data_IF_381300687443
#
_entry.id   IF_381300687443
#
_cell.length_a   1.000
_cell.length_b   1.000
_cell.length_c   1.000
_cell.angle_alpha   90.00
_cell.angle_beta   90.00
_cell.angle_gamma   90.00
#
_symmetry.space_group_name_H-M   'P 1'
#
loop_
_entity.id
_entity.type
_entity.pdbx_description
1 polymer ?
#
# COMPACT_ATOMS: atom_id res chain seq x y z
N UNK A 1 0.35 -19.60 10.77
CA UNK A 1 -0.31 -18.84 10.54
C UNK A 1 0.18 -18.46 8.97
N UNK A 2 -0.92 -18.15 7.83
CA UNK A 2 -0.04 -18.34 6.71
C UNK A 2 0.50 -16.47 6.41
N UNK A 3 2.31 -16.54 6.59
CA UNK A 3 2.65 -15.23 6.51
C UNK A 3 1.95 -14.15 5.17
N UNK A 4 1.20 -14.86 3.90
CA UNK A 4 0.58 -14.26 3.07
C UNK A 4 0.01 -13.50 3.14
N UNK A 5 -1.37 -13.69 4.22
CA UNK A 5 -2.66 -13.29 5.12
C UNK A 5 -2.44 -11.89 5.41
N UNK A 6 -0.81 -11.92 6.29
CA UNK A 6 -0.76 -10.85 7.10
C UNK A 6 -0.17 -9.83 6.06
N UNK A 7 0.84 -9.97 4.76
CA UNK A 7 0.82 -8.95 4.00
C UNK A 7 -0.09 -8.48 3.25
N UNK A 8 -1.41 -9.65 3.34
CA UNK A 8 -2.59 -8.96 2.29
C UNK A 8 -3.71 -8.20 2.96
N UNK A 9 -3.58 -8.70 4.68
CA UNK A 9 -4.06 -7.90 5.70
C UNK A 9 -3.59 -6.24 5.54
N UNK A 10 -2.16 -6.13 5.61
CA UNK A 10 -1.81 -5.05 5.46
C UNK A 10 -1.73 -4.14 4.29
N UNK A 11 -1.62 -4.67 3.03
CA UNK A 11 -2.42 -4.02 1.91
C UNK A 11 -3.92 -3.46 1.49
N UNK A 12 -4.28 -4.26 2.04
CA UNK A 12 -5.75 -4.16 2.10
C UNK A 12 -6.33 -2.86 3.16
N UNK A 13 -5.59 -2.67 4.59
CA UNK A 13 -5.55 -1.25 4.88
C UNK A 13 -5.02 -0.18 4.68
N UNK A 14 -3.79 -0.53 3.88
CA UNK A 14 -2.81 0.91 3.05
C UNK A 14 -4.29 1.02 2.06
N UNK A 15 -4.89 0.18 1.35
CA UNK A 15 -5.71 0.73 0.24
C UNK A 15 -6.62 1.59 0.75
N UNK A 16 -7.67 1.14 1.59
CA UNK A 16 -8.56 1.57 2.85
C UNK A 16 -7.71 3.64 3.16
N UNK A 17 -6.66 3.74 3.84
CA UNK A 17 -5.76 4.85 3.76
C UNK A 17 -6.12 5.81 2.40
N UNK A 18 -5.51 5.13 0.98
CA UNK A 18 -5.84 5.51 0.29
C UNK A 18 -7.19 6.37 -0.09
N UNK A 19 -7.93 5.25 -0.16
CA UNK A 19 -9.51 5.59 -0.62
C UNK A 19 -9.62 7.28 0.99
N UNK A 20 -9.37 6.74 1.77
CA UNK A 20 -10.08 8.32 2.95
C UNK A 20 -9.11 9.11 2.27
N UNK A 21 -7.33 9.00 1.89
CA UNK A 21 -6.60 10.53 1.27
C UNK A 21 -7.40 10.85 0.05
N UNK A 22 -8.02 10.04 -0.75
CA UNK A 22 -8.47 10.88 -2.14
C UNK A 22 -9.62 11.60 -1.63
N UNK A 23 -10.72 11.34 -0.71
CA UNK A 23 -11.82 11.80 -0.09
C UNK A 23 -11.32 13.01 0.40
N UNK A 24 -10.34 12.79 1.39
CA UNK A 24 -10.06 14.20 1.88
C UNK A 24 -9.22 15.32 0.86
N UNK A 25 -8.69 14.77 -0.47
CA UNK A 25 -7.88 15.59 -1.35
C UNK A 25 -9.70 16.28 -2.27
N UNK A 26 -10.20 15.42 -2.27
CA UNK A 26 -11.46 15.83 -3.20
C UNK A 26 -11.97 17.00 -2.27
N UNK A 27 -11.83 17.03 -1.51
CA UNK A 27 -12.69 17.85 -0.23
C UNK A 27 -11.74 19.30 -0.40
N UNK A 28 -10.74 18.93 -0.24
CA UNK A 28 -10.09 19.97 -0.02
C UNK A 28 -9.69 20.80 -1.96
N UNK A 29 -9.72 20.06 -2.39
CA UNK A 29 -9.84 20.61 -4.16
C UNK A 29 -11.08 21.27 -4.08
N UNK A 30 -12.37 20.92 -4.09
CA UNK A 30 -13.61 21.78 -3.72
C UNK A 30 -13.83 23.21 -2.83
N UNK A 31 -13.07 22.94 -2.16
CA UNK A 31 -12.82 23.83 -1.08
C UNK A 31 -11.88 25.04 -1.86
N UNK A 32 -10.34 24.53 -2.22
CA UNK A 32 -9.92 25.71 -2.62
C UNK A 32 -10.37 26.56 -4.24
N UNK A 33 -11.17 25.69 -4.76
CA UNK A 33 -12.52 25.99 -6.01
C UNK A 33 -13.48 27.39 -5.43
N UNK A 34 -14.22 26.66 -4.44
CA UNK A 34 -14.65 28.15 -3.63
C UNK A 34 -14.20 29.00 -3.29
N UNK A 35 -12.99 29.01 -2.56
CA UNK A 35 -12.42 30.24 -1.45
C UNK A 35 -11.58 30.76 -3.17
N UNK A 36 -10.72 30.27 -4.48
CA UNK A 36 -10.87 30.88 -5.24
C UNK A 36 -11.77 31.50 -5.88
N UNK A 37 -12.80 31.36 -5.91
CA UNK A 37 -14.03 32.42 -6.40
C UNK A 37 -14.41 33.12 -5.48
N UNK A 38 -14.44 33.08 -4.00
CA UNK A 38 -14.79 33.79 -3.20
C UNK A 38 -13.71 35.10 -3.48
N UNK A 39 -12.11 34.56 -3.30
CA UNK A 39 -11.20 36.02 -3.84
C UNK A 39 -11.44 36.62 -4.88
N UNK A 40 -12.00 36.20 -6.21
CA UNK A 40 -12.43 36.82 -7.00
C UNK A 40 -13.62 37.59 -6.93
N UNK A 41 -14.71 37.43 -6.17
CA UNK A 41 -15.90 37.72 -6.13
C UNK A 41 -15.28 39.38 -5.48
N UNK A 42 -14.47 39.02 -4.03
CA UNK A 42 -14.44 39.90 -3.16
C UNK A 42 -13.66 40.92 -3.86
N UNK A 43 -12.83 40.70 -4.72
CA UNK A 43 -11.75 41.49 -5.70
C UNK A 43 -12.70 42.75 -6.84
N UNK A 44 -13.43 41.82 -7.22
CA UNK A 44 -14.52 42.57 -8.01
C UNK A 44 -15.34 43.40 -7.54
N UNK A 45 -15.91 43.23 -5.52
CA UNK A 45 -16.38 43.66 -4.33
C UNK A 45 -15.48 45.21 -4.80
N UNK A 46 -14.75 45.23 -4.13
CA UNK A 46 -13.30 46.34 -3.91
C UNK A 46 -13.64 47.36 -5.76
N UNK A 47 -13.53 46.86 -6.31
CA UNK A 47 -13.40 47.84 -7.58
C UNK A 47 -14.83 48.22 -7.75
N UNK A 48 -15.83 47.50 -7.61
CA UNK A 48 -17.07 48.54 -7.55
C UNK A 48 -17.58 49.29 -6.71
N UNK A 49 -16.81 49.18 -5.13
CA UNK A 49 -16.85 50.21 -4.13
C UNK A 49 -16.09 51.36 -4.39
N UNK A 50 -14.59 50.92 -4.80
CA UNK A 50 -13.92 51.59 -5.29
C UNK A 50 -14.56 53.07 -6.33
N UNK A 51 -14.90 52.33 -7.62
CA UNK A 51 -15.69 53.48 -8.65
C UNK A 51 -16.72 53.70 -8.14
N UNK A 52 -17.65 53.16 -7.33
CA UNK A 52 -18.75 54.20 -6.55
C UNK A 52 -18.37 55.29 -5.17
N UNK A 53 -17.32 55.00 -4.77
CA UNK A 53 -16.84 55.92 -3.91
C UNK A 53 -16.15 57.29 -4.93
N UNK A 54 -15.60 57.02 -6.10
CA UNK A 54 -14.96 58.54 -6.54
C UNK A 54 -16.15 58.89 -7.51
N UNK A 55 -17.53 58.02 -7.35
CA UNK A 55 -18.53 58.69 -7.95
C UNK A 55 -18.99 59.81 -7.39
N UNK A 56 -19.47 59.14 -5.74
CA UNK A 56 -20.02 59.80 -4.09
C UNK A 56 -19.23 61.17 -3.99
N UNK A 57 -17.52 61.27 -4.35
CA UNK A 57 -16.76 62.26 -3.68
C UNK A 57 -17.03 63.37 -5.25
N UNK A 58 -17.11 63.04 -6.10
CA UNK A 58 -17.36 63.87 -7.43
C UNK A 58 -18.78 64.62 -7.09
N UNK A 59 -19.85 63.95 -6.76
CA UNK A 59 -20.94 64.74 -6.50
C UNK A 59 -20.93 65.09 -4.98
N UNK A 60 -20.04 65.32 -4.38
CA UNK A 60 -19.66 65.81 -3.01
C UNK A 60 -20.91 65.01 -2.17
N UNK A 61 -20.87 64.21 -2.05
CA UNK A 61 -22.04 63.10 -0.93
C UNK A 61 -21.47 62.49 -0.34
N UNK A 62 -21.08 63.46 0.74
CA UNK A 62 -19.88 63.00 2.05
C UNK A 62 -20.64 61.39 3.11
N UNK A 63 -21.80 61.78 3.11
CA UNK A 63 -22.55 60.19 4.01
C UNK A 63 -22.13 59.35 2.96
N UNK A 64 -22.62 59.03 1.75
CA UNK A 64 -22.22 57.92 0.72
C UNK A 64 -20.87 57.75 1.07
N UNK A 65 -20.02 58.84 0.34
CA UNK A 65 -18.26 58.25 1.29
C UNK A 65 -17.93 57.49 2.07
N UNK A 66 -19.08 58.17 3.08
CA UNK A 66 -18.37 57.65 4.31
C UNK A 66 -18.75 56.26 4.88
N UNK A 67 -19.83 55.85 4.58
CA UNK A 67 -20.26 54.43 4.37
C UNK A 67 -19.69 53.87 3.29
N UNK A 68 -19.44 53.99 2.22
CA UNK A 68 -18.26 53.24 1.03
C UNK A 68 -17.03 53.13 1.50
N UNK A 69 -16.47 54.06 2.32
CA UNK A 69 -15.12 53.54 3.26
C UNK A 69 -15.22 52.02 3.99
N UNK A 70 -16.19 52.49 5.05
CA UNK A 70 -16.92 51.47 5.61
C UNK A 70 -16.66 49.72 5.14
N UNK A 71 -17.48 49.81 3.74
CA UNK A 71 -17.91 48.97 2.96
C UNK A 71 -17.08 47.85 2.68
N UNK A 72 -15.95 49.02 2.36
CA UNK A 72 -14.81 48.73 1.84
C UNK A 72 -13.78 48.24 2.75
N UNK A 73 -13.48 48.99 4.06
CA UNK A 73 -13.03 48.05 4.76
C UNK A 73 -13.23 46.52 5.36
N UNK A 74 -14.53 46.38 5.00
CA UNK A 74 -15.41 45.17 5.80
C UNK A 74 -14.66 44.20 4.07
N UNK A 75 -14.92 44.57 3.01
CA UNK A 75 -14.69 43.96 1.93
C UNK A 75 -13.02 43.52 1.45
N UNK A 76 -12.37 44.77 2.65
CA UNK A 76 -10.73 44.11 2.21
C UNK A 76 -10.34 42.93 3.57
N UNK A 77 -11.39 43.30 4.43
CA UNK A 77 -10.62 42.32 5.88
C UNK A 77 -11.45 40.57 5.17
N UNK A 78 -12.61 40.44 4.85
CA UNK A 78 -13.34 39.75 4.03
C UNK A 78 -12.20 38.69 2.91
N UNK A 79 -11.49 39.99 2.29
CA UNK A 79 -10.91 39.64 1.09
C UNK A 79 -9.45 38.89 1.78
N UNK A 80 -8.84 39.69 3.18
CA UNK A 80 -7.48 38.95 3.48
C UNK A 80 -7.36 37.67 4.00
N UNK A 81 -9.14 37.33 4.93
CA UNK A 81 -9.11 36.30 5.45
C UNK A 81 -9.22 34.73 4.52
N UNK A 82 -10.06 35.23 3.71
CA UNK A 82 -10.03 34.42 2.02
C UNK A 82 -9.03 33.65 1.51
N UNK A 83 -7.84 34.77 1.56
CA UNK A 83 -6.61 34.81 0.77
C UNK A 83 -6.00 34.22 1.83
N UNK A 84 -6.44 33.74 3.24
CA UNK A 84 -4.92 33.64 3.99
C UNK A 84 -5.73 31.48 4.18
N UNK A 85 -7.21 31.56 3.77
CA UNK A 85 -7.82 30.27 4.09
C UNK A 85 -7.67 29.66 2.79
N UNK A 86 -7.13 30.13 1.57
CA UNK A 86 -6.38 29.81 0.59
C UNK A 86 -5.14 29.23 0.60
N UNK A 87 -4.50 30.00 0.76
CA UNK A 87 -3.21 29.61 1.42
C UNK A 87 -3.24 28.23 1.94
N UNK A 88 -3.05 28.37 3.57
CA UNK A 88 -4.17 27.19 4.30
C UNK A 88 -4.26 25.98 3.34
N UNK A 89 -5.43 26.02 2.39
CA UNK A 89 -5.52 24.87 1.72
C UNK A 89 -4.81 24.36 0.76
N UNK A 90 -3.93 25.58 0.04
CA UNK A 90 -2.83 24.86 -1.03
C UNK A 90 -1.42 24.52 0.38
N UNK A 91 -1.26 24.53 1.39
CA UNK A 91 -0.52 24.14 1.95
C UNK A 91 -1.12 23.24 2.39
N UNK A 92 -2.40 22.57 2.81
CA UNK A 92 -2.68 20.84 2.97
C UNK A 92 -2.64 20.34 2.46
N UNK A 93 -3.12 20.51 1.05
CA UNK A 93 -3.19 20.27 -0.43
C UNK A 93 -1.28 19.36 -0.46
N UNK A 94 -0.49 20.20 -0.50
CA UNK A 94 1.10 19.41 -0.51
C UNK A 94 1.04 19.21 0.65
N UNK A 95 0.83 18.56 1.56
CA UNK A 95 0.97 17.56 2.67
C UNK A 95 0.26 16.39 1.97
N UNK A 96 -0.80 16.62 1.34
CA UNK A 96 -1.50 15.44 1.33
C UNK A 96 -1.18 14.60 0.33
N UNK A 97 -0.95 15.50 -0.71
CA UNK A 97 0.18 14.65 -1.69
C UNK A 97 1.39 14.65 -1.60
N UNK A 98 2.29 14.42 -0.75
CA UNK A 98 3.20 14.09 0.13
C UNK A 98 2.78 12.63 0.76
N UNK A 99 1.76 12.80 1.37
CA UNK A 99 1.38 11.64 2.24
C UNK A 99 0.56 10.74 0.89
N UNK A 100 -0.09 10.50 0.32
CA UNK A 100 -0.35 10.36 -1.04
C UNK A 100 1.00 9.08 -1.73
N UNK A 101 2.08 9.77 -1.87
CA UNK A 101 3.73 9.79 -2.69
C UNK A 101 3.76 8.71 -1.76
N UNK A 102 4.09 8.71 -0.20
CA UNK A 102 4.83 7.78 0.91
C UNK A 102 3.77 6.68 0.61
N UNK A 103 2.61 6.76 1.00
CA UNK A 103 1.60 5.84 0.85
C UNK A 103 1.50 4.69 0.02
N UNK A 104 1.60 5.50 -1.53
CA UNK A 104 2.00 4.51 -2.46
C UNK A 104 3.44 4.19 -2.65
N UNK A 105 4.54 4.60 -2.59
CA UNK A 105 5.73 3.74 -2.17
C UNK A 105 5.64 2.80 -1.56
N UNK A 106 4.85 2.71 -0.17
CA UNK A 106 4.86 1.58 0.61
C UNK A 106 3.68 0.60 0.07
N UNK A 107 2.79 1.00 -0.33
CA UNK A 107 1.96 -0.05 -0.80
C UNK A 107 3.22 -1.16 -2.25
N UNK A 108 3.69 -0.46 -2.69
CA UNK A 108 4.70 -0.82 -3.84
C UNK A 108 5.92 -1.49 -2.91
N UNK A 109 6.64 -1.50 -2.49
CA UNK A 109 7.31 -2.21 -1.72
C UNK A 109 6.87 -3.47 -1.15
N UNK A 110 5.87 -3.23 -0.49
CA UNK A 110 4.93 -4.41 0.45
C UNK A 110 4.56 -5.24 -0.18
N UNK A 111 4.26 -4.98 -2.12
CA UNK A 111 3.90 -5.65 -3.20
C UNK A 111 5.42 -6.80 -3.39
N UNK A 112 6.10 -6.27 -3.58
CA UNK A 112 7.73 -7.02 -3.79
C UNK A 112 8.07 -7.73 -2.78
N UNK A 113 7.69 -7.25 -1.88
CA UNK A 113 7.92 -8.50 -0.53
C UNK A 113 6.83 -9.55 -0.31
N UNK A 114 5.48 -9.62 0.19
CA UNK A 114 5.04 -10.03 -0.49
C UNK A 114 4.90 -11.38 -2.01
N UNK A 115 5.29 -10.68 -3.31
CA UNK A 115 5.64 -11.81 -3.95
C UNK A 115 6.88 -12.65 -4.08
N UNK A 116 8.39 -12.00 -3.27
CA UNK A 116 9.14 -12.65 -2.76
C UNK A 116 9.34 -13.74 -1.77
N UNK A 117 8.16 -13.21 -0.46
CA UNK A 117 7.72 -13.98 0.44
C UNK A 117 6.91 -15.50 -0.11
N UNK A 118 5.78 -15.03 -1.31
CA UNK A 118 5.40 -16.01 -2.30
C UNK A 118 6.19 -17.32 -2.95
N UNK A 119 7.45 -16.46 -3.50
CA UNK A 119 8.24 -17.42 -4.25
C UNK A 119 8.70 -18.46 -3.50
N UNK A 120 9.52 -17.69 -2.20
CA UNK A 120 9.99 -18.48 -0.98
C UNK A 120 9.70 -19.70 -0.75
N UNK A 121 7.88 -19.82 -0.31
CA UNK A 121 7.11 -20.25 -0.27
C UNK A 121 7.07 -21.91 -0.67
N UNK A 122 6.70 -21.10 -2.32
CA UNK A 122 6.95 -22.29 -3.53
C UNK A 122 8.15 -23.12 -3.66
N UNK A 123 9.22 -22.43 -3.66
CA UNK A 123 10.69 -22.99 -3.12
C UNK A 123 10.55 -24.08 -2.49
N UNK A 124 10.55 -23.57 -1.03
CA UNK A 124 10.57 -24.72 0.01
C UNK A 124 9.98 -25.71 -0.04
N UNK A 125 8.21 -25.83 -0.63
CA UNK A 125 7.71 -26.76 -0.95
C UNK A 125 8.16 -27.67 -2.10
N UNK A 126 9.12 -26.97 -3.31
CA UNK A 126 9.39 -28.12 -3.97
C UNK A 126 11.03 -28.81 -3.59
N UNK A 127 11.48 -27.90 -2.83
CA UNK A 127 12.59 -28.28 -1.81
C UNK A 127 12.70 -29.89 -0.81
N UNK A 128 11.31 -29.88 0.00
CA UNK A 128 10.68 -30.41 1.07
C UNK A 128 10.17 -31.71 0.25
N UNK A 129 9.37 -31.40 -0.56
CA UNK A 129 8.70 -32.71 -1.43
C UNK A 129 9.65 -33.32 -2.29
N UNK A 130 11.40 -32.90 -2.79
CA UNK A 130 12.22 -33.75 -3.68
C UNK A 130 12.87 -34.27 -2.38
N UNK A 131 13.01 -33.92 -1.02
CA UNK A 131 13.67 -34.30 0.01
C UNK A 131 13.13 -35.76 0.20
N UNK A 132 11.54 -35.29 0.70
CA UNK A 132 10.39 -36.60 0.75
C UNK A 132 10.90 -37.79 -0.37
N UNK A 133 11.01 -37.51 -1.47
CA UNK A 133 11.13 -38.73 -2.34
C UNK A 133 12.18 -39.06 -2.13
N UNK A 134 13.46 -38.36 -1.95
CA UNK A 134 14.59 -38.95 -1.76
C UNK A 134 15.12 -39.79 -0.69
N UNK A 135 14.37 -39.34 0.54
CA UNK A 135 14.02 -40.40 1.78
C UNK A 135 13.44 -41.60 1.32
N UNK A 136 12.40 -41.65 0.65
CA UNK A 136 11.45 -42.68 0.31
C UNK A 136 12.40 -43.68 -1.00
N UNK A 137 12.82 -43.14 -1.25
CA UNK A 137 13.72 -44.03 -2.05
C UNK A 137 15.28 -44.33 -1.29
N UNK A 138 15.58 -43.72 -0.24
CA UNK A 138 16.38 -44.59 0.43
C UNK A 138 15.72 -45.90 1.34
N UNK A 139 14.74 -45.67 1.95
CA UNK A 139 14.38 -46.46 2.15
C UNK A 139 13.78 -47.64 1.50
N UNK A 140 13.46 -47.35 0.15
CA UNK A 140 13.54 -48.43 -0.70
C UNK A 140 14.65 -49.48 -0.96
N UNK A 141 15.77 -48.51 -1.13
CA UNK A 141 16.96 -49.36 -1.26
C UNK A 141 17.32 -50.17 -0.52
N UNK A 142 17.20 -49.57 1.18
CA UNK A 142 17.10 -50.43 2.54
C UNK A 142 16.06 -51.64 2.50
N UNK A 143 14.94 -51.68 2.01
CA UNK A 143 14.23 -52.93 1.97
C UNK A 143 14.68 -54.07 1.09
N UNK A 144 15.33 -53.46 -0.30
CA UNK A 144 15.82 -54.43 -1.44
C UNK A 144 17.06 -55.06 -0.53
N UNK A 145 17.93 -53.99 -0.13
CA UNK A 145 19.25 -54.84 0.29
C UNK A 145 19.15 -55.75 1.42
N UNK A 146 18.02 -55.53 2.02
CA UNK A 146 17.91 -56.47 3.28
C UNK A 146 17.51 -57.86 3.04
N UNK A 147 16.76 -57.79 1.63
CA UNK A 147 15.67 -59.01 1.39
C UNK A 147 17.26 -59.59 0.20
N UNK A 148 17.79 -58.97 -0.32
CA UNK A 148 19.36 -59.70 -0.48
C UNK A 148 20.01 -60.67 -0.14
N UNK A 149 20.35 -59.69 1.36
CA UNK A 149 21.24 -60.52 2.50
C UNK A 149 20.30 -61.89 3.18
N UNK A 150 19.06 -61.62 2.68
CA UNK A 150 17.92 -62.84 3.27
C UNK A 150 18.42 -63.98 2.26
N UNK A 151 18.36 -63.32 0.96
CA UNK A 151 18.26 -64.95 0.02
C UNK A 151 20.06 -65.13 0.08
N UNK A 152 21.13 -64.25 0.05
CA UNK A 152 22.05 -64.83 0.71
C UNK A 152 22.40 -65.86 1.52
N UNK A 153 21.93 -65.33 2.59
CA UNK A 153 21.50 -66.40 3.58
C UNK A 153 20.95 -67.71 3.43
N UNK A 154 19.50 -67.89 2.82
CA UNK A 154 19.21 -68.73 2.12
C UNK A 154 20.13 -69.59 1.48
N UNK A 155 20.56 -68.76 0.58
CA UNK A 155 22.08 -69.54 -0.43
C UNK A 155 22.70 -70.80 0.45
N UNK A 156 23.36 -69.90 1.20
CA UNK A 156 24.54 -70.45 2.15
C UNK A 156 24.19 -71.45 2.58
N UNK A 157 23.10 -71.26 3.52
CA UNK A 157 22.50 -72.23 4.02
C UNK A 157 22.18 -73.66 3.38
N UNK A 158 21.49 -73.49 2.18
CA UNK A 158 21.71 -74.71 1.57
C UNK A 158 22.73 -75.28 0.83
N UNK A 159 23.77 -74.67 0.99
CA UNK A 159 25.56 -75.10 -0.04
C UNK A 159 25.87 -75.80 0.99
N UNK A 160 25.28 -75.19 3.19
CA UNK A 160 26.18 -76.23 3.90
C UNK A 160 25.01 -77.32 4.27
N UNK A 161 23.89 -77.67 4.06
CA UNK A 161 23.51 -79.26 3.82
C UNK A 161 23.31 -79.76 2.16
N UNK A 162 23.82 -79.05 1.68
CA UNK A 162 24.35 -80.09 0.12
C UNK A 162 25.74 -80.66 0.74
N UNK A 163 26.69 -79.94 0.99
CA UNK A 163 27.87 -80.61 1.94
C UNK A 163 27.72 -81.34 2.76
N UNK A 164 26.63 -81.39 4.50
CA UNK A 164 26.35 -82.12 5.00
C UNK A 164 26.06 -83.20 4.41
N UNK A 165 25.11 -83.48 3.40
CA UNK A 165 24.37 -84.56 2.48
C UNK A 165 25.09 -85.41 2.15
N UNK A 166 26.36 -84.57 1.24
CA UNK A 166 27.47 -85.16 0.01
C UNK A 166 29.03 -85.88 1.43
N UNK A 167 29.00 -85.42 2.64
CA UNK A 167 30.19 -85.88 3.57
C UNK A 167 29.02 -87.34 4.44
N UNK A 168 28.10 -87.26 4.72
CA UNK A 168 26.87 -88.39 5.15
C UNK A 168 26.84 -89.55 4.05
N UNK A 169 27.25 -89.36 2.71
CA UNK A 169 27.36 -90.01 1.75
C UNK A 169 28.53 -91.28 1.49
N UNK A 170 29.35 -90.49 1.98
CA UNK A 170 31.02 -91.21 2.19
C UNK A 170 31.11 -91.95 3.43
#
# INVERSE_FOLDING_TARGET
MDPLAAFDELLENLERQASELRKSAATLLALKGELTRAVERYTRRLAELDARRATAESRSDAKAVAVLKKDRVQAEALLASTRESLERAESDGALLLEAAAELGERVEELRRERESASARLVMGGIVTEALKERVARFEQALVVDAARDEVERAHALADVYREELREKAD
#
